data_IF_662045504064
#
_entry.id   IF_662045504064
#
_cell.length_a   1.000
_cell.length_b   1.000
_cell.length_c   1.000
_cell.angle_alpha   90.00
_cell.angle_beta   90.00
_cell.angle_gamma   90.00
#
_symmetry.space_group_name_H-M   'P 1'
#
loop_
_entity.id
_entity.type
_entity.pdbx_description
1 polymer ?
#
# COMPACT_ATOMS: atom_id res chain seq x y z
N UNK A 1 7.00 8.83 -23.73
CA UNK A 1 5.75 8.08 -23.03
C UNK A 1 4.83 6.59 -22.83
N UNK A 2 4.56 6.74 -21.82
CA UNK A 2 4.07 5.42 -21.55
C UNK A 2 3.07 4.68 -22.46
N UNK A 3 3.21 3.95 -23.25
CA UNK A 3 2.47 3.25 -24.81
C UNK A 3 1.47 1.99 -23.97
N UNK A 4 0.09 2.70 -23.43
CA UNK A 4 -0.54 1.78 -22.56
C UNK A 4 -0.86 -0.04 -23.70
N UNK A 5 -0.99 0.00 -24.78
CA UNK A 5 -1.03 -1.05 -25.52
C UNK A 5 0.28 -2.11 -25.83
N UNK A 6 1.84 -1.24 -25.66
CA UNK A 6 2.93 -2.25 -25.17
C UNK A 6 2.56 -3.40 -24.11
N UNK A 7 3.79 -4.16 -24.18
CA UNK A 7 4.12 -5.27 -22.65
C UNK A 7 5.98 -4.38 -23.10
N UNK A 8 5.98 -4.15 -21.31
CA UNK A 8 7.08 -4.33 -20.64
C UNK A 8 7.79 -5.47 -19.92
N UNK A 9 9.32 -5.58 -19.69
CA UNK A 9 9.88 -6.51 -19.37
C UNK A 9 10.21 -6.17 -18.04
N UNK A 10 9.17 -6.10 -16.81
CA UNK A 10 9.07 -6.06 -15.24
C UNK A 10 10.07 -6.59 -14.77
N UNK A 11 10.66 -7.73 -15.20
CA UNK A 11 11.02 -8.49 -14.55
C UNK A 11 12.53 -7.96 -14.75
N UNK A 12 13.18 -7.60 -15.79
CA UNK A 12 13.86 -6.71 -15.70
C UNK A 12 14.18 -6.12 -14.45
N UNK A 13 13.80 -5.14 -13.82
CA UNK A 13 13.91 -4.57 -12.41
C UNK A 13 14.11 -5.61 -11.40
N UNK A 14 14.42 -6.61 -11.39
CA UNK A 14 14.75 -7.98 -10.15
C UNK A 14 16.16 -8.22 -10.26
N UNK A 15 16.66 -8.31 -11.57
CA UNK A 15 18.19 -8.05 -12.52
C UNK A 15 19.14 -8.00 -11.12
N UNK A 16 19.96 -9.05 -11.00
CA UNK A 16 21.13 -7.99 -9.78
C UNK A 16 21.98 -6.74 -10.20
N UNK A 17 21.91 -6.41 -11.28
CA UNK A 17 22.07 -4.83 -11.74
C UNK A 17 21.52 -3.80 -11.90
N UNK A 18 19.95 -3.99 -11.35
CA UNK A 18 19.13 -3.07 -11.77
C UNK A 18 18.90 -2.06 -10.79
N UNK A 19 19.45 -0.81 -11.69
CA UNK A 19 20.28 0.32 -11.27
C UNK A 19 18.80 1.05 -10.43
N UNK A 20 17.76 1.03 -10.79
CA UNK A 20 16.31 1.55 -10.32
C UNK A 20 16.03 1.36 -9.04
N UNK A 21 16.53 -0.28 -9.05
CA UNK A 21 15.72 -0.86 -7.37
C UNK A 21 17.02 -0.51 -7.03
N UNK A 22 18.28 -0.79 -7.09
CA UNK A 22 19.85 -0.09 -6.42
C UNK A 22 19.19 1.17 -5.83
N UNK A 23 19.32 2.08 -7.12
CA UNK A 23 18.85 3.56 -6.58
C UNK A 23 18.05 3.70 -5.54
N UNK A 24 16.93 3.20 -5.67
CA UNK A 24 15.24 3.40 -4.41
C UNK A 24 15.77 2.70 -3.28
N UNK A 25 16.42 1.41 -3.43
CA UNK A 25 16.27 1.14 -1.94
C UNK A 25 17.02 2.45 -1.35
N UNK A 26 18.71 2.36 -1.77
CA UNK A 26 19.16 3.62 -1.08
C UNK A 26 19.03 4.77 -0.74
N UNK A 27 18.20 5.45 -1.86
CA UNK A 27 17.35 6.58 -1.66
C UNK A 27 16.49 6.70 -0.33
N UNK A 28 15.68 5.19 -0.15
CA UNK A 28 14.86 5.22 0.95
C UNK A 28 15.74 4.73 2.16
N UNK A 29 16.72 4.37 2.08
CA UNK A 29 17.22 4.01 3.59
C UNK A 29 17.98 5.50 4.45
N UNK A 30 18.96 6.32 3.24
CA UNK A 30 19.34 7.26 3.11
C UNK A 30 17.96 8.26 3.73
N UNK A 31 16.86 8.12 3.43
CA UNK A 31 15.74 8.64 3.81
C UNK A 31 14.95 9.07 5.44
N UNK A 32 14.77 7.28 5.58
CA UNK A 32 14.99 6.68 7.11
C UNK A 32 16.03 7.09 8.32
N UNK A 33 16.93 7.18 7.81
CA UNK A 33 18.53 7.70 8.61
C UNK A 33 18.40 8.99 8.69
N UNK A 34 17.32 9.79 8.14
CA UNK A 34 17.17 11.50 8.35
C UNK A 34 16.27 11.73 9.63
N UNK A 35 16.85 12.73 9.94
CA UNK A 35 15.44 13.40 10.74
C UNK A 35 14.35 14.48 10.13
N UNK A 36 13.59 13.64 9.05
CA UNK A 36 12.60 14.43 8.71
C UNK A 36 11.30 14.51 9.20
N UNK A 37 10.32 15.24 8.50
CA UNK A 37 8.77 15.32 8.49
C UNK A 37 8.34 13.86 8.20
N UNK A 38 7.07 13.42 9.41
CA UNK A 38 6.45 12.40 8.20
C UNK A 38 5.65 12.37 7.12
N UNK A 39 5.32 14.13 6.49
CA UNK A 39 5.20 14.31 4.95
C UNK A 39 5.48 13.61 4.33
N UNK A 40 7.62 13.63 4.49
CA UNK A 40 8.48 13.09 3.43
C UNK A 40 8.15 12.07 3.44
N UNK A 41 8.26 10.93 4.43
CA UNK A 41 7.84 9.28 4.42
C UNK A 41 6.66 9.18 3.68
N UNK A 42 5.65 9.70 4.17
CA UNK A 42 4.28 9.61 3.30
C UNK A 42 4.19 9.84 2.14
N UNK A 43 5.22 10.78 1.33
CA UNK A 43 5.15 11.42 0.11
C UNK A 43 6.09 10.26 -0.66
N UNK A 44 7.43 10.03 -0.01
CA UNK A 44 7.89 8.74 -0.32
C UNK A 44 7.30 7.66 -0.99
N UNK A 45 6.47 6.81 0.09
CA UNK A 45 5.67 5.79 0.01
C UNK A 45 4.47 6.02 -0.99
N UNK A 46 3.59 6.92 -1.22
CA UNK A 46 2.86 7.95 -2.06
C UNK A 46 3.39 7.67 -3.66
N UNK A 47 4.40 8.11 -3.67
CA UNK A 47 5.06 8.46 -5.13
C UNK A 47 5.88 6.77 -5.58
N UNK A 48 5.92 5.50 -4.74
CA UNK A 48 6.43 4.59 -4.67
C UNK A 48 5.69 3.01 -4.84
N UNK A 49 4.56 4.00 -4.40
CA UNK A 49 3.10 2.33 -3.48
C UNK A 49 3.20 1.64 -4.35
N UNK A 50 3.58 1.15 -5.71
CA UNK A 50 3.84 0.03 -6.30
C UNK A 50 5.07 -0.81 -6.28
N UNK A 51 6.20 -0.49 -5.44
CA UNK A 51 7.28 -0.83 -5.63
C UNK A 51 7.13 -1.31 -4.13
N UNK A 52 6.69 -0.64 -2.64
CA UNK A 52 6.54 -1.06 -1.38
C UNK A 52 5.05 -2.22 -1.26
N UNK A 53 3.98 -1.72 -2.04
CA UNK A 53 2.69 -2.11 -1.60
C UNK A 53 2.02 -2.99 -2.89
N UNK A 54 2.58 -3.56 -4.38
CA UNK A 54 2.47 -3.71 -5.02
C UNK A 54 3.18 -5.36 -4.80
N UNK A 55 1.52 -6.19 -5.17
CA UNK A 55 2.16 -7.58 -5.26
C UNK A 55 1.27 -8.49 -6.15
N UNK A 56 1.31 -9.53 -6.23
CA UNK A 56 0.34 -11.26 -6.88
C UNK A 56 -1.25 -10.58 -6.91
N UNK A 57 -1.52 -10.22 -5.69
CA UNK A 57 -2.90 -9.95 -5.37
C UNK A 57 -3.17 -8.45 -5.17
N UNK A 58 -2.08 -7.55 -4.87
CA UNK A 58 -2.45 -6.00 -4.52
C UNK A 58 -1.55 -5.19 -5.65
N UNK A 59 -2.50 -4.76 -6.47
CA UNK A 59 -2.10 -3.56 -7.47
C UNK A 59 -2.39 -2.11 -7.13
N UNK A 60 -3.32 -2.09 -6.40
CA UNK A 60 -3.82 -0.52 -5.59
C UNK A 60 -3.57 -0.03 -4.36
N UNK A 61 -3.40 1.31 -4.28
CA UNK A 61 -3.32 1.98 -3.27
C UNK A 61 -3.50 3.10 -2.79
N UNK A 62 -4.36 3.51 -1.84
CA UNK A 62 -5.16 4.93 -2.05
C UNK A 62 -4.41 5.36 -0.67
N UNK A 63 -4.02 6.65 -1.10
CA UNK A 63 -3.71 8.01 0.12
C UNK A 63 -4.24 8.53 0.66
N UNK A 64 -4.56 9.30 1.55
CA UNK A 64 -4.97 9.77 2.20
C UNK A 64 -7.07 9.44 2.08
N UNK A 65 -7.41 8.72 2.65
CA UNK A 65 -8.89 8.39 1.85
C UNK A 65 -9.48 9.53 3.58
N UNK A 66 -10.46 9.65 2.79
CA UNK A 66 -11.69 10.22 4.44
C UNK A 66 -11.91 9.12 4.45
N UNK A 67 -11.95 9.20 6.24
CA UNK A 67 -13.30 8.17 6.96
C UNK A 67 -14.14 9.51 7.35
N UNK A 68 -15.39 10.02 6.22
CA UNK A 68 -16.41 10.89 6.78
C UNK A 68 -15.75 12.43 6.66
N UNK A 69 -15.56 13.37 7.58
CA UNK A 69 -15.18 14.88 7.61
C UNK A 69 -14.08 14.53 8.91
N UNK A 70 -14.25 13.82 9.79
CA UNK A 70 -13.39 13.65 10.80
C UNK A 70 -12.04 13.00 10.87
N UNK A 71 -11.59 12.15 10.19
CA UNK A 71 -10.58 11.49 9.87
C UNK A 71 -10.34 11.00 8.82
N UNK A 72 -8.90 10.39 8.44
CA UNK A 72 -8.23 10.06 7.33
C UNK A 72 -6.91 9.55 7.78
N UNK A 73 -7.01 8.87 6.51
CA UNK A 73 -6.24 7.29 6.66
C UNK A 73 -4.73 7.79 5.74
N UNK A 74 -3.39 7.06 6.35
CA UNK A 74 -2.30 7.59 5.53
C UNK A 74 -2.03 6.51 4.06
N UNK A 75 -2.64 5.35 4.01
CA UNK A 75 -2.91 4.66 3.12
C UNK A 75 -3.46 3.49 3.31
N UNK A 76 -4.51 3.34 2.18
CA UNK A 76 -5.28 1.48 1.72
C UNK A 76 -5.10 0.98 0.51
N UNK A 77 -4.55 -0.06 0.94
CA UNK A 77 -3.90 -1.26 -0.06
C UNK A 77 -5.47 -1.93 0.09
N UNK A 78 -5.95 -2.14 -1.30
CA UNK A 78 -6.85 -2.99 -2.25
C UNK A 78 -6.47 -4.72 -2.20
N UNK A 79 -6.99 -5.46 -1.43
CA UNK A 79 -6.01 -6.70 -1.62
C UNK A 79 -7.44 -7.66 -2.34
N UNK A 80 -7.32 -8.17 -3.47
CA UNK A 80 -7.90 -9.10 -3.96
C UNK A 80 -7.77 -10.44 -3.65
N UNK A 81 -9.04 -11.08 -2.70
CA UNK A 81 -9.19 -12.30 -2.43
C UNK A 81 -9.71 -12.87 -3.57
N UNK A 82 -10.48 -12.81 -4.59
CA UNK A 82 -10.45 -13.53 -5.82
C UNK A 82 -11.99 -13.70 -5.55
N UNK A 83 -12.49 -15.11 -5.43
CA UNK A 83 -13.79 -15.34 -5.55
C UNK A 83 -14.43 -14.69 -3.95
N UNK A 84 -13.52 -14.70 -3.14
CA UNK A 84 -13.56 -14.37 -1.57
C UNK A 84 -13.90 -12.95 -1.54
N UNK A 85 -13.64 -11.88 -2.28
CA UNK A 85 -13.72 -10.95 -2.84
C UNK A 85 -12.62 -9.33 -2.57
N UNK A 86 -13.06 -8.77 -1.51
CA UNK A 86 -12.14 -7.31 -0.94
C UNK A 86 -11.59 -7.51 0.06
N UNK A 87 -10.02 -7.20 0.50
CA UNK A 87 -9.69 -6.86 2.10
C UNK A 87 -8.92 -5.71 1.78
N UNK A 88 -9.57 -4.35 2.62
CA UNK A 88 -8.60 -3.13 2.73
C UNK A 88 -7.70 -3.13 3.65
N UNK A 89 -6.73 -2.91 3.56
CA UNK A 89 -5.77 -2.47 4.52
C UNK A 89 -5.79 -1.27 4.58
N UNK A 90 -5.72 -0.85 6.05
CA UNK A 90 -6.16 0.52 6.36
C UNK A 90 -4.69 0.82 7.05
N UNK A 91 -4.25 1.69 6.63
CA UNK A 91 -2.45 2.10 7.52
C UNK A 91 -2.41 3.58 7.73
N UNK A 92 -2.03 2.95 8.93
CA UNK A 92 -1.03 4.54 9.43
C UNK A 92 0.36 4.39 9.54
N UNK A 93 0.40 5.62 9.42
CA UNK A 93 2.25 5.49 9.54
C UNK A 93 2.33 6.86 10.83
N UNK A 94 3.60 6.77 10.98
CA UNK A 94 4.16 7.57 12.33
C UNK A 94 5.82 7.59 11.79
N UNK A 95 6.56 8.21 12.61
CA UNK A 95 8.17 8.41 11.81
C UNK A 95 9.11 7.23 12.41
N UNK A 96 10.06 7.34 11.37
CA UNK A 96 11.02 6.20 11.84
C UNK A 96 11.82 6.42 13.14
N UNK A 97 11.79 7.46 13.30
CA UNK A 97 12.65 8.21 14.88
C UNK A 97 11.40 8.00 16.07
N UNK A 98 9.87 7.25 15.64
CA UNK A 98 9.37 7.54 16.69
C UNK A 98 9.63 6.07 17.45
N UNK A 99 9.63 6.66 18.97
CA UNK A 99 9.45 5.78 19.61
C UNK A 99 8.10 4.74 19.72
N UNK A 100 8.05 3.47 20.57
CA UNK A 100 7.04 2.56 20.94
C UNK A 100 6.49 2.84 22.36
N UNK A 101 7.39 2.62 23.56
CA UNK A 101 7.74 2.60 24.42
C UNK A 101 8.22 3.86 25.32
N UNK A 102 7.63 4.74 26.04
CA UNK A 102 8.35 5.15 27.48
C UNK A 102 9.36 4.89 27.98
N UNK A 103 10.29 5.48 28.58
CA UNK A 103 11.21 4.67 29.59
C UNK A 103 10.78 3.92 30.65
N UNK A 104 9.45 4.61 31.38
CA UNK A 104 8.31 3.54 32.11
C UNK A 104 7.56 2.53 31.20
N UNK A 105 8.08 2.09 30.10
CA UNK A 105 7.72 1.09 29.89
C UNK A 105 6.02 1.12 29.01
N UNK A 106 5.08 2.15 29.11
CA UNK A 106 3.72 2.42 28.70
C UNK A 106 4.13 2.87 27.15
N UNK A 107 3.12 2.85 26.38
CA UNK A 107 3.34 3.04 24.60
C UNK A 107 3.64 5.00 24.95
N UNK A 108 4.62 5.13 23.98
CA UNK A 108 4.43 6.51 23.47
C UNK A 108 3.60 6.80 23.34
N UNK A 109 3.85 8.46 23.32
CA UNK A 109 2.59 9.20 22.53
C UNK A 109 2.57 8.85 21.04
N UNK A 110 3.72 8.73 20.29
CA UNK A 110 3.19 8.41 18.77
C UNK A 110 2.36 7.18 18.66
N UNK A 111 3.10 6.41 19.07
CA UNK A 111 2.13 4.78 19.00
C UNK A 111 0.85 4.92 19.57
N UNK A 112 0.56 5.86 21.23
CA UNK A 112 -0.76 6.45 21.80
C UNK A 112 -1.75 6.78 20.52
N UNK A 113 -1.18 8.01 19.75
CA UNK A 113 -2.11 8.50 18.81
C UNK A 113 -2.35 7.76 17.87
N UNK A 114 -1.54 6.87 17.41
CA UNK A 114 -2.07 5.75 15.91
C UNK A 114 -2.63 4.99 16.20
N UNK A 115 -2.25 4.63 17.85
CA UNK A 115 -3.30 3.46 18.31
C UNK A 115 -5.05 3.72 18.13
N UNK A 116 -4.77 5.28 18.78
CA UNK A 116 -6.46 5.97 18.90
C UNK A 116 -6.78 6.03 17.60
N UNK A 117 -6.32 6.43 16.49
CA UNK A 117 -6.65 6.99 15.16
C UNK A 117 -6.96 5.50 14.30
N UNK A 118 -6.63 4.51 15.20
CA UNK A 118 -6.98 3.34 14.37
C UNK A 118 -8.49 2.80 14.99
N UNK A 119 -8.90 2.81 16.34
CA UNK A 119 -9.91 2.71 17.34
C UNK A 119 -10.67 4.09 16.49
N UNK A 120 -10.61 4.89 16.60
CA UNK A 120 -11.51 5.48 15.73
C UNK A 120 -11.96 5.64 14.19
N UNK A 121 -11.46 5.50 13.70
CA UNK A 121 -11.53 4.42 12.24
C UNK A 121 -12.39 3.43 12.56
N UNK A 122 -12.16 2.61 13.47
CA UNK A 122 -13.04 1.00 13.61
C UNK A 122 -14.15 1.71 14.18
N UNK A 123 -14.28 2.49 14.95
CA UNK A 123 -15.69 3.33 15.29
C UNK A 123 -16.56 3.98 14.39
N UNK A 124 -15.61 4.59 13.77
CA UNK A 124 -16.40 5.10 12.51
C UNK A 124 -16.97 4.05 11.19
N UNK A 125 -16.43 3.28 11.10
CA UNK A 125 -16.45 1.77 10.17
C UNK A 125 -17.61 1.25 10.79
N UNK A 126 -18.19 0.94 12.24
CA UNK A 126 -18.73 0.46 12.53
C UNK A 126 -20.14 0.84 12.84
N UNK A 127 -20.26 2.16 12.57
CA UNK A 127 -21.31 3.09 12.70
C UNK A 127 -21.59 3.64 11.40
N UNK A 128 -20.96 3.78 10.89
CA UNK A 128 -21.66 4.10 9.60
C UNK A 128 -21.59 3.11 8.00
N UNK A 129 -21.78 2.29 8.22
CA UNK A 129 -22.16 0.94 7.66
C UNK A 129 -22.41 1.20 5.46
N UNK A 130 -23.39 2.33 5.77
CA UNK A 130 -23.99 3.08 4.44
C UNK A 130 -22.34 3.24 3.77
N UNK A 131 -21.64 3.74 4.29
CA UNK A 131 -20.48 4.78 3.57
C UNK A 131 -19.06 3.89 3.71
N UNK A 132 -19.20 2.74 4.68
CA UNK A 132 -18.49 1.39 4.16
C UNK A 132 -18.87 0.74 2.93
N UNK A 133 -19.94 0.25 2.36
CA UNK A 133 -20.57 -0.15 1.67
C UNK A 133 -20.58 0.30 0.41
N UNK A 134 -20.22 1.63 0.03
CA UNK A 134 -20.00 2.73 -1.12
C UNK A 134 -18.71 2.88 -1.35
N UNK A 135 -17.56 2.93 -0.20
CA UNK A 135 -16.63 3.51 -0.53
C UNK A 135 -15.15 2.60 -0.12
N UNK A 136 -15.31 1.12 0.66
CA UNK A 136 -15.07 0.36 0.87
C UNK A 136 -15.51 -1.33 0.82
N UNK A 137 -16.58 -1.77 -0.66
CA UNK A 137 -17.12 -2.38 -0.48
C UNK A 137 -16.49 -3.58 -0.84
N UNK A 138 -17.18 -4.64 0.76
CA UNK A 138 -16.48 -6.17 1.12
C UNK A 138 -17.92 -6.80 1.22
N UNK A 139 -17.22 -7.96 1.32
CA UNK A 139 -17.99 -9.09 1.21
C UNK A 139 -18.94 -9.07 2.76
N UNK A 140 -18.27 -7.99 3.52
CA UNK A 140 -18.94 -8.60 5.43
C UNK A 140 -18.21 -6.51 5.55
N UNK A 141 -19.56 -6.00 6.26
CA UNK A 141 -19.11 -4.40 6.93
C UNK A 141 -18.74 -5.09 8.20
N UNK A 142 -18.50 -5.85 8.92
CA UNK A 142 -18.07 -6.27 9.84
C UNK A 142 -16.48 -5.45 9.98
N UNK A 143 -15.98 -4.94 11.08
CA UNK A 143 -14.44 -4.39 11.41
C UNK A 143 -14.02 -5.09 12.18
N UNK A 144 -14.48 -6.32 13.69
CA UNK A 144 -13.97 -6.55 14.71
C UNK A 144 -13.70 -8.03 14.24
N UNK A 145 -14.40 -9.00 13.73
CA UNK A 145 -14.66 -10.39 13.56
C UNK A 145 -15.36 -10.36 12.22
N UNK A 146 -14.18 -11.34 11.67
CA UNK A 146 -14.68 -12.18 10.28
C UNK A 146 -14.79 -10.51 9.28
N UNK A 147 -13.58 -9.74 9.43
CA UNK A 147 -13.52 -8.17 9.12
C UNK A 147 -12.85 -8.53 7.32
N UNK A 148 -13.58 -7.45 6.24
CA UNK A 148 -12.93 -6.78 5.06
C UNK A 148 -12.29 -5.55 5.43
N UNK A 149 -11.22 -5.50 6.55
CA UNK A 149 -10.59 -4.48 7.15
C UNK A 149 -9.50 -4.84 7.72
N UNK A 150 -8.15 -4.71 7.40
CA UNK A 150 -7.10 -5.06 7.99
C UNK A 150 -6.73 -3.46 8.75
N UNK A 151 -6.06 -3.71 9.84
CA UNK A 151 -5.49 -2.21 10.47
C UNK A 151 -4.45 -2.57 10.63
N UNK A 152 -3.17 -1.49 9.80
CA UNK A 152 -2.00 -1.53 10.30
C UNK A 152 -1.05 -0.24 10.95
N UNK A 153 -0.51 -0.40 11.49
CA UNK A 153 0.54 0.77 12.02
C UNK A 153 2.12 0.40 11.62
N UNK A 154 2.87 1.87 11.44
CA UNK A 154 3.78 1.62 10.51
C UNK A 154 4.62 3.02 11.11
N UNK A 155 5.31 2.19 12.35
CA UNK A 155 6.19 3.01 13.25
C UNK A 155 7.84 2.70 13.78
N UNK A 156 8.20 4.00 13.55
CA UNK A 156 9.85 3.90 14.22
C UNK A 156 10.48 2.58 13.42
N UNK A 157 11.99 2.15 14.16
CA UNK A 157 12.74 1.33 13.54
C UNK A 157 12.60 0.08 14.20
N UNK A 158 13.10 -0.99 13.90
CA UNK A 158 13.03 -2.51 14.15
C UNK A 158 13.90 -2.47 15.14
N UNK A 159 13.21 -2.82 16.65
CA UNK A 159 14.26 -2.95 17.91
C UNK A 159 14.87 -4.36 18.08
N UNK A 160 15.72 -4.72 18.61
CA UNK A 160 15.80 -5.44 19.25
C UNK A 160 15.80 -6.18 20.26
N UNK A 161 15.53 -5.50 21.22
CA UNK A 161 14.82 -5.58 22.57
C UNK A 161 13.52 -6.02 22.98
N UNK A 162 13.51 -7.68 23.02
CA UNK A 162 13.41 -8.82 23.12
C UNK A 162 11.59 -8.35 23.76
N UNK A 163 12.04 -7.76 25.04
CA UNK A 163 10.72 -7.04 25.78
C UNK A 163 9.60 -6.23 25.12
N UNK A 164 10.82 -4.53 24.53
CA UNK A 164 9.62 -4.33 23.64
C UNK A 164 8.82 -4.84 22.14
N UNK A 165 9.04 -5.97 21.49
CA UNK A 165 8.79 -7.07 20.35
C UNK A 165 7.94 -7.71 21.28
N UNK A 166 7.76 -8.11 22.17
CA UNK A 166 6.72 -8.90 23.11
C UNK A 166 5.70 -7.63 23.25
N UNK A 167 5.88 -6.40 24.58
CA UNK A 167 4.74 -5.73 24.40
C UNK A 167 3.90 -5.29 22.94
N UNK A 168 4.91 -5.16 21.68
CA UNK A 168 4.36 -4.38 21.03
C UNK A 168 3.65 -5.97 20.08
N UNK A 169 3.55 -6.61 20.46
CA UNK A 169 3.04 -7.71 19.75
C UNK A 169 2.04 -8.26 20.53
N UNK A 170 1.82 -8.25 21.98
CA UNK A 170 0.56 -8.24 23.02
C UNK A 170 -0.25 -6.91 22.50
N UNK A 171 0.04 -5.85 22.24
CA UNK A 171 -0.74 -4.69 22.02
C UNK A 171 -1.60 -5.23 20.45
N UNK A 172 -0.62 -5.50 19.43
CA UNK A 172 -1.05 -5.86 18.08
C UNK A 172 -2.14 -7.09 18.71
N UNK A 173 -2.20 -8.00 19.03
CA UNK A 173 -2.88 -9.06 19.22
C UNK A 173 -4.63 -8.77 19.95
N UNK A 174 -4.22 -7.80 21.38
CA UNK A 174 -5.38 -7.06 21.84
C UNK A 174 -6.00 -6.40 21.25
N UNK A 175 -5.38 -5.38 20.36
CA UNK A 175 -6.31 -4.67 19.24
C UNK A 175 -6.78 -5.25 18.02
N UNK A 176 -6.26 -6.10 17.42
CA UNK A 176 -6.59 -7.00 16.44
C UNK A 176 -5.71 -6.26 15.23
N UNK A 177 -4.83 -5.41 14.93
CA UNK A 177 -3.77 -5.05 14.16
C UNK A 177 -2.73 -5.15 13.89
N UNK A 178 -1.98 -5.10 12.93
CA UNK A 178 -0.79 -5.05 12.72
C UNK A 178 0.08 -3.90 13.13
N UNK A 179 1.41 -3.59 13.92
CA UNK A 179 1.99 -2.94 14.22
C UNK A 179 3.96 -3.44 13.80
N UNK A 180 3.90 -2.98 12.61
CA UNK A 180 5.31 -3.08 12.16
C UNK A 180 6.45 -1.59 12.08
N UNK A 181 7.31 -2.18 12.07
CA UNK A 181 9.22 -0.89 11.35
C UNK A 181 8.85 -0.31 10.42
N UNK A 182 9.43 0.53 10.20
CA UNK A 182 9.60 1.16 9.02
C UNK A 182 10.83 -0.14 7.43
N UNK A 183 11.42 -0.55 8.82
CA UNK A 183 12.26 -1.33 8.12
C UNK A 183 11.59 -2.99 7.40
N UNK A 184 10.52 -3.11 7.59
CA UNK A 184 9.60 -4.18 7.29
C UNK A 184 9.42 -3.26 5.72
N UNK A 185 8.90 -2.14 5.42
CA UNK A 185 8.75 -1.80 4.05
C UNK A 185 9.97 -1.65 3.36
N UNK A 186 11.13 -1.58 4.16
CA UNK A 186 12.41 -1.74 3.73
C UNK A 186 12.88 -3.41 2.79
N UNK A 187 12.31 -4.21 3.65
CA UNK A 187 12.09 -5.88 3.60
C UNK A 187 11.38 -5.98 2.39
N UNK A 188 10.15 -5.55 2.44
CA UNK A 188 9.36 -5.74 1.14
C UNK A 188 10.00 -5.31 0.01
N UNK A 189 10.78 -3.72 -0.28
CA UNK A 189 10.85 -2.96 -1.06
C UNK A 189 12.09 -3.90 -2.24
N UNK A 190 12.83 -4.60 -1.13
CA UNK A 190 14.33 -5.29 -1.31
C UNK A 190 13.93 -6.63 -2.29
N UNK A 191 12.63 -6.80 -1.12
CA UNK A 191 12.40 -8.57 -1.83
C UNK A 191 11.43 -8.65 -2.94
N UNK A 192 11.14 -7.36 -3.74
CA UNK A 192 9.78 -6.79 -4.26
C UNK A 192 10.10 -7.87 -4.95
N UNK A 193 9.24 -8.46 -6.07
CA UNK A 193 8.94 -9.57 -7.01
C UNK A 193 8.45 -8.79 -8.36
N UNK A 194 8.83 -8.64 -9.53
CA UNK A 194 8.17 -7.71 -10.51
C UNK A 194 7.55 -9.27 -11.66
N UNK A 195 6.51 -9.62 -11.93
CA UNK A 195 5.61 -10.35 -12.82
C UNK A 195 5.36 -9.00 -14.31
N UNK A 196 5.75 -10.11 -15.07
CA UNK A 196 5.03 -9.22 -16.66
C UNK A 196 3.66 -9.95 -17.21
N UNK A 197 3.34 -10.38 -16.35
CA UNK A 197 0.92 -10.70 -16.52
C UNK A 197 0.44 -11.55 -14.87
N UNK A 198 0.02 -10.33 -14.57
CA UNK A 198 -0.95 -10.48 -13.59
C UNK A 198 -1.93 -11.53 -13.30
N UNK A 199 -1.55 -12.60 -13.91
CA UNK A 199 -2.68 -13.80 -13.40
C UNK A 199 -3.73 -13.58 -13.95
N UNK A 200 -4.47 -13.19 -13.81
CA UNK A 200 -5.72 -12.14 -14.04
C UNK A 200 -7.18 -13.15 -14.80
N UNK A 201 -6.46 -13.65 -16.26
CA UNK A 201 -7.06 -14.80 -16.86
C UNK A 201 -8.19 -13.70 -17.65
N UNK A 202 -7.72 -12.33 -18.15
CA UNK A 202 -8.61 -11.52 -18.78
C UNK A 202 -8.82 -11.75 -20.07
N UNK A 203 -9.46 -12.62 -20.51
CA UNK A 203 -9.65 -12.85 -22.03
C UNK A 203 -9.42 -12.57 -22.93
N UNK A 204 -8.94 -11.10 -23.24
CA UNK A 204 -8.73 -10.90 -24.30
C UNK A 204 -7.51 -10.01 -25.28
N UNK A 205 -6.52 -10.15 -23.76
CA UNK A 205 -5.30 -8.79 -24.10
C UNK A 205 -4.46 -9.55 -23.12
N UNK A 206 -3.16 -10.05 -23.46
CA UNK A 206 -2.11 -10.11 -22.26
C UNK A 206 -1.40 -8.41 -22.26
N UNK A 207 -1.48 -8.01 -22.79
CA UNK A 207 -0.39 -5.90 -22.56
C UNK A 207 -1.54 -5.77 -21.26
N UNK A 208 -2.92 -5.65 -20.86
CA UNK A 208 -3.55 -5.36 -20.00
C UNK A 208 -3.19 -6.12 -18.18
N UNK A 209 -2.85 -7.27 -18.55
CA UNK A 209 -2.23 -7.86 -17.73
C UNK A 209 -0.65 -7.28 -17.56
N UNK A 210 0.19 -6.71 -18.36
CA UNK A 210 1.26 -6.22 -18.67
C UNK A 210 1.32 -5.11 -17.19
N UNK A 211 0.08 -4.04 -17.96
CA UNK A 211 -0.11 -2.65 -17.41
C UNK A 211 -0.36 -2.69 -15.79
N UNK A 212 -1.14 -3.77 -15.49
CA UNK A 212 -2.04 -3.61 -13.86
C UNK A 212 -0.05 -4.04 -13.09
N UNK A 213 0.10 -5.10 -13.84
CA UNK A 213 1.43 -5.22 -12.99
C UNK A 213 2.68 -4.26 -12.88
N UNK A 214 2.50 -2.82 -13.72
CA UNK A 214 3.40 -1.70 -13.57
C UNK A 214 3.47 -1.22 -11.91
N UNK A 215 4.88 -1.60 -11.77
CA UNK A 215 5.33 -0.99 -10.60
C UNK A 215 5.51 0.12 -10.10
N UNK A 216 5.47 1.23 -11.15
CA UNK A 216 5.82 2.37 -11.22
C UNK A 216 4.33 3.15 -11.34
N UNK A 217 3.44 2.33 -10.27
CA UNK A 217 2.32 2.96 -9.63
C UNK A 217 1.85 4.15 -8.36
N UNK A 218 1.92 5.61 -8.46
CA UNK A 218 1.57 5.79 -7.13
C UNK A 218 0.22 5.60 -6.81
N UNK A 219 0.57 6.13 -5.29
CA UNK A 219 -0.62 5.70 -4.65
C UNK A 219 -1.97 6.94 -5.15
N UNK A 220 -3.08 6.31 -5.64
CA UNK A 220 -4.29 7.66 -6.03
C UNK A 220 -4.87 8.15 -4.72
N UNK A 221 -5.73 9.36 -4.77
CA UNK A 221 -5.89 9.98 -4.10
C UNK A 221 -7.30 9.76 -3.52
N UNK A 222 -7.98 9.92 -2.57
CA UNK A 222 -9.50 10.23 -2.30
C UNK A 222 -10.44 10.34 -3.38
N UNK A 223 -10.61 11.67 -3.95
CA UNK A 223 -11.26 12.17 -5.22
C UNK A 223 -11.34 11.07 -6.52
N UNK A 224 -9.79 10.48 -6.88
CA UNK A 224 -9.45 9.15 -7.55
C UNK A 224 -10.31 8.13 -7.34
N UNK A 225 -10.72 7.73 -6.04
CA UNK A 225 -11.14 6.42 -5.59
C UNK A 225 -12.59 6.26 -5.32
N UNK A 226 -13.41 7.59 -4.71
CA UNK A 226 -14.65 7.99 -4.80
C UNK A 226 -15.35 7.96 -6.11
N UNK A 227 -15.00 8.52 -7.03
CA UNK A 227 -15.26 8.52 -8.75
C UNK A 227 -15.21 7.07 -9.19
N UNK A 228 -13.89 6.35 -8.46
CA UNK A 228 -14.12 4.95 -9.15
C UNK A 228 -15.31 4.43 -8.67
N UNK A 229 -15.46 4.58 -6.94
CA UNK A 229 -16.43 3.69 -6.12
C UNK A 229 -17.88 4.51 -7.02
N UNK A 230 -18.15 5.20 -7.28
CA UNK A 230 -19.38 6.10 -8.03
C UNK A 230 -19.83 4.99 -9.43
N UNK A 231 -19.21 4.27 -9.65
CA UNK A 231 -18.95 3.33 -10.83
C UNK A 231 -19.76 2.13 -10.20
N UNK A 232 -20.55 1.48 -10.66
CA UNK A 232 -21.02 -0.15 -9.92
C UNK A 232 -19.75 -0.64 -10.84
N UNK A 233 -18.90 -1.38 -9.63
CA UNK A 233 -17.97 -2.15 -10.07
C UNK A 233 -18.25 -3.66 -9.47
N UNK A 234 -17.62 -4.90 -9.84
CA UNK A 234 -17.45 -5.85 -9.51
C UNK A 234 -16.22 -6.39 -7.96
N UNK A 235 -16.45 -6.52 -6.84
CA UNK A 235 -15.61 -7.07 -6.06
C UNK A 235 -15.12 -8.29 -5.98
N UNK A 236 -15.75 -9.17 -6.71
CA UNK A 236 -15.36 -10.67 -6.66
C UNK A 236 -14.59 -10.15 -8.09
N UNK A 237 -13.02 -11.05 -7.68
CA UNK A 237 -12.07 -11.29 -8.77
C UNK A 237 -11.83 -9.41 -9.12
N UNK A 238 -11.53 -8.64 -8.23
CA UNK A 238 -11.84 -7.50 -8.65
C UNK A 238 -10.73 -6.74 -9.43
N UNK A 239 -9.70 -7.35 -9.14
CA UNK A 239 -8.62 -6.45 -10.47
C UNK A 239 -8.63 -6.98 -12.11
N UNK A 240 -9.42 -8.59 -12.21
CA UNK A 240 -9.82 -8.64 -13.41
C UNK A 240 -10.52 -8.18 -13.81
N UNK A 241 -12.18 -7.89 -12.96
CA UNK A 241 -13.06 -6.90 -13.37
C UNK A 241 -13.67 -5.56 -13.78
N UNK A 242 -11.69 -5.37 -12.91
CA UNK A 242 -12.37 -3.82 -13.04
C UNK A 242 -10.35 -3.09 -13.93
N UNK A 243 -9.81 -4.31 -14.33
CA UNK A 243 -8.25 -4.24 -14.73
C UNK A 243 -8.34 -2.41 -15.17
N UNK A 244 -8.93 -2.37 -16.39
CA UNK A 244 -9.09 -1.59 -17.46
C UNK A 244 -9.08 0.10 -16.67
N UNK A 245 -10.64 0.23 -15.55
CA UNK A 245 -10.64 1.43 -14.91
C UNK A 245 -10.09 1.70 -14.07
N UNK A 246 -9.26 0.56 -14.03
CA UNK A 246 -7.60 0.68 -12.60
C UNK A 246 -6.62 1.50 -12.81
N UNK A 247 -6.09 0.88 -14.05
CA UNK A 247 -4.96 1.77 -14.87
C UNK A 247 -5.18 2.97 -15.71
N UNK A 248 -6.56 3.44 -15.74
CA UNK A 248 -7.21 4.86 -16.40
C UNK A 248 -6.63 5.61 -14.91
N UNK A 249 -7.00 5.14 -14.19
CA UNK A 249 -7.08 6.61 -12.68
C UNK A 249 -5.58 6.73 -12.24
N UNK A 250 -4.59 5.34 -12.33
CA UNK A 250 -3.61 5.66 -11.66
C UNK A 250 -2.78 6.62 -12.52
N UNK A 251 -1.95 7.11 -11.85
CA UNK A 251 -0.26 7.82 -12.33
C UNK A 251 0.84 7.23 -11.71
N UNK A 252 1.54 7.42 -12.07
CA UNK A 252 3.31 6.74 -12.95
C UNK A 252 3.96 7.82 -12.42
N UNK A 253 5.14 7.30 -11.35
CA UNK A 253 6.26 7.84 -11.07
C UNK A 253 7.48 8.63 -11.95
N UNK A 254 8.44 9.03 -11.62
CA UNK A 254 9.36 9.53 -13.47
C UNK A 254 10.89 8.24 -13.32
N UNK A 255 9.98 7.46 -12.30
CA UNK A 255 11.45 6.32 -12.29
C UNK A 255 10.76 5.42 -13.71
N UNK A 256 9.76 5.99 -14.31
CA UNK A 256 9.15 5.41 -15.31
C UNK A 256 10.23 5.56 -16.76
N UNK A 257 10.85 6.69 -16.80
CA UNK A 257 10.97 7.27 -17.92
C UNK A 257 12.33 6.52 -17.54
N UNK A 258 13.25 6.79 -17.04
CA UNK A 258 14.42 5.78 -16.88
C UNK A 258 13.89 4.66 -17.30
N UNK A 259 13.15 4.03 -16.75
CA UNK A 259 13.23 2.50 -17.40
C UNK A 259 12.69 2.01 -18.72
N UNK A 260 12.19 3.26 -19.33
CA UNK A 260 11.43 3.35 -20.61
C UNK A 260 13.35 4.21 -21.82
N UNK A 261 14.16 4.30 -21.06
CA UNK A 261 14.91 4.84 -22.00
C UNK A 261 16.59 3.70 -21.86
N UNK A 262 16.31 3.07 -20.80
CA UNK A 262 17.36 1.92 -20.75
C UNK A 262 17.15 0.53 -21.27
N UNK A 263 15.35 0.40 -21.75
CA UNK A 263 15.20 -0.86 -22.35
C UNK A 263 15.11 -0.58 -24.43
N UNK A 264 15.19 0.79 -24.83
CA UNK A 264 15.45 1.50 -25.77
C UNK A 264 17.03 1.45 -26.11
N UNK A 265 17.81 1.30 -25.47
CA UNK A 265 19.48 1.34 -25.56
C UNK A 265 20.20 -0.18 -26.06
N UNK A 266 18.76 -1.11 -24.99
CA UNK A 266 18.95 -2.39 -25.24
C UNK A 266 18.91 -3.43 -26.95
N UNK A 267 17.81 -2.83 -27.54
CA UNK A 267 17.11 -2.68 -28.57
C UNK A 267 17.77 -2.27 -29.91
N UNK A 268 19.32 -1.76 -29.77
CA UNK A 268 19.84 -1.40 -31.04
C UNK A 268 21.63 -2.13 -30.39
#
# INVERSE_FOLDING_TARGET
MLQINKKYNWFSLETENSTIMSALVERWKNTLDSNLKESVFHQFIHDHAGFFFGNDNCYLTISKLKLGCDYETDFVNVIDQRSNGIIYELIEIEKPNSKLFTTSGVPAKDLSSAMQQIRDWKRFLIENKAWFKKYLPSQTTRVINNSGVIFTIIIGRRSENALEIEKRNQIANELRINIRSFDYLTDLLERRRFFNDACLDVNSELWLENQIENPFYKAINDSKWRKFCSTKFNWTHFYKNNCEEIIKIRDYNDLIHDFLNSSISVEK
#
